data_IF_435863424499
#
_entry.id   IF_435863424499
#
_cell.length_a   1.000
_cell.length_b   1.000
_cell.length_c   1.000
_cell.angle_alpha   90.00
_cell.angle_beta   90.00
_cell.angle_gamma   90.00
#
_symmetry.space_group_name_H-M   'P 1'
#
loop_
_entity.id
_entity.type
_entity.pdbx_description
1 polymer ?
#
# COMPACT_ATOMS: atom_id res chain seq x y z
N UNK A 1 -19.18 -5.94 -6.18
CA UNK A 1 -19.50 -5.28 -7.63
C UNK A 1 -19.65 -6.60 -8.41
N UNK A 2 -20.62 -6.58 -8.92
CA UNK A 2 -20.89 -7.66 -9.57
C UNK A 2 -20.60 -7.39 -11.26
N UNK A 3 -19.23 -8.27 -11.88
CA UNK A 3 -18.68 -7.82 -12.53
C UNK A 3 -19.71 -8.33 -14.01
N UNK A 4 -20.72 -7.80 -14.69
CA UNK A 4 -21.14 -8.68 -15.71
C UNK A 4 -20.04 -9.23 -16.71
N UNK A 5 -20.26 -10.49 -17.37
CA UNK A 5 -19.06 -10.88 -17.89
C UNK A 5 -19.00 -10.25 -19.47
N UNK A 6 -17.96 -9.89 -20.26
CA UNK A 6 -18.00 -9.77 -21.55
C UNK A 6 -18.46 -10.07 -22.63
N UNK A 7 -19.15 -9.80 -23.66
CA UNK A 7 -19.52 -10.49 -24.56
C UNK A 7 -18.61 -11.84 -24.97
N UNK A 8 -19.13 -12.66 -24.86
CA UNK A 8 -18.30 -13.79 -24.83
C UNK A 8 -17.28 -13.97 -25.90
N UNK A 9 -17.57 -13.65 -27.55
CA UNK A 9 -16.90 -13.53 -28.73
C UNK A 9 -15.47 -12.35 -28.15
N UNK A 10 -15.93 -11.36 -26.92
CA UNK A 10 -14.73 -10.57 -26.93
C UNK A 10 -13.48 -11.11 -25.97
N UNK A 11 -14.51 -11.63 -25.19
CA UNK A 11 -13.48 -12.39 -23.86
C UNK A 11 -12.64 -13.85 -24.23
N UNK A 12 -13.37 -14.72 -25.32
CA UNK A 12 -12.65 -15.52 -25.75
C UNK A 12 -11.51 -15.16 -26.28
N UNK A 13 -11.62 -14.24 -27.43
CA UNK A 13 -11.00 -13.20 -27.94
C UNK A 13 -9.55 -12.62 -27.56
N UNK A 14 -9.64 -11.74 -26.39
CA UNK A 14 -9.14 -11.41 -25.26
C UNK A 14 -8.19 -12.65 -24.44
N UNK A 15 -8.43 -14.21 -24.26
CA UNK A 15 -8.14 -15.22 -23.42
C UNK A 15 -6.80 -16.04 -24.48
N UNK A 16 -7.46 -15.91 -25.76
CA UNK A 16 -6.73 -16.33 -26.37
C UNK A 16 -5.04 -15.52 -26.77
N UNK A 17 -5.59 -14.21 -26.82
CA UNK A 17 -4.34 -13.13 -27.03
C UNK A 17 -3.10 -13.23 -25.36
N UNK A 18 -4.11 -13.38 -24.26
CA UNK A 18 -3.30 -13.83 -23.19
C UNK A 18 -2.53 -14.76 -22.94
N UNK A 19 -3.19 -15.99 -23.53
CA UNK A 19 -2.72 -17.22 -23.19
C UNK A 19 -1.00 -17.12 -24.40
N UNK A 20 -1.61 -16.64 -25.99
CA UNK A 20 -0.19 -16.05 -26.48
C UNK A 20 0.92 -15.52 -25.82
N UNK A 21 0.30 -14.36 -25.00
CA UNK A 21 1.68 -13.23 -24.63
C UNK A 21 2.15 -13.72 -23.25
N UNK A 22 1.62 -15.28 -22.79
CA UNK A 22 2.32 -15.97 -21.87
C UNK A 22 2.98 -16.79 -21.91
N UNK A 23 2.89 -17.74 -23.06
CA UNK A 23 3.90 -19.25 -23.44
C UNK A 23 5.18 -19.09 -23.12
N UNK A 24 6.01 -18.01 -22.99
CA UNK A 24 7.23 -17.63 -22.77
C UNK A 24 7.33 -17.43 -21.60
N UNK A 25 6.50 -17.62 -20.35
CA UNK A 25 6.45 -17.17 -19.07
C UNK A 25 6.28 -18.86 -18.26
N UNK A 26 5.18 -18.81 -18.86
CA UNK A 26 4.04 -20.17 -18.46
C UNK A 26 3.66 -21.01 -19.47
N UNK A 27 4.37 -22.19 -19.62
CA UNK A 27 3.69 -23.29 -20.90
C UNK A 27 2.43 -23.97 -20.45
N UNK A 28 1.38 -22.95 -20.71
CA UNK A 28 0.09 -23.64 -20.74
C UNK A 28 -0.44 -25.40 -21.57
N UNK A 29 -0.83 -26.27 -20.40
CA UNK A 29 -1.50 -27.55 -20.88
C UNK A 29 -2.92 -27.71 -20.80
N UNK A 30 -3.74 -26.65 -19.96
CA UNK A 30 -4.76 -26.91 -20.25
C UNK A 30 -5.61 -25.14 -19.67
N UNK A 31 -6.92 -24.64 -20.53
CA UNK A 31 -7.30 -23.24 -20.19
C UNK A 31 -8.64 -23.93 -20.10
N UNK A 32 -9.15 -23.37 -18.75
CA UNK A 32 -10.30 -23.48 -18.32
C UNK A 32 -11.22 -22.39 -18.06
N UNK A 33 -12.46 -22.07 -18.97
CA UNK A 33 -13.11 -20.47 -18.66
C UNK A 33 -13.92 -20.90 -17.69
N UNK A 34 -14.56 -19.69 -16.72
CA UNK A 34 -15.40 -19.75 -16.15
C UNK A 34 -15.40 -20.67 -14.72
N UNK A 35 -14.33 -20.49 -14.36
CA UNK A 35 -13.67 -21.99 -13.04
C UNK A 35 -12.63 -20.90 -12.39
N UNK A 36 -13.05 -20.47 -11.03
CA UNK A 36 -13.87 -20.68 -10.36
C UNK A 36 -15.06 -20.38 -10.30
N UNK A 37 -15.34 -18.97 -11.24
CA UNK A 37 -16.53 -18.43 -11.17
C UNK A 37 -16.56 -17.78 -12.65
N UNK A 38 -17.77 -17.28 -12.77
CA UNK A 38 -18.13 -16.88 -14.07
C UNK A 38 -17.33 -15.65 -14.45
N UNK A 39 -16.58 -15.54 -15.39
CA UNK A 39 -15.45 -15.00 -16.12
C UNK A 39 -13.81 -15.17 -15.67
N UNK A 40 -14.01 -15.94 -14.58
CA UNK A 40 -12.36 -16.13 -14.96
C UNK A 40 -12.25 -17.14 -15.86
N UNK A 41 -10.68 -16.95 -15.33
CA UNK A 41 -9.66 -18.01 -16.82
C UNK A 41 -8.81 -18.83 -16.03
N UNK A 42 -8.80 -20.10 -15.81
CA UNK A 42 -7.45 -20.93 -15.35
C UNK A 42 -7.00 -21.47 -16.24
N UNK A 43 -5.28 -21.09 -15.79
CA UNK A 43 -4.22 -21.62 -17.30
C UNK A 43 -3.89 -22.70 -16.45
N UNK A 44 -3.74 -24.21 -16.56
CA UNK A 44 -3.12 -25.10 -15.67
C UNK A 44 -1.67 -25.17 -16.61
N UNK A 45 -0.58 -25.48 -15.90
CA UNK A 45 0.80 -25.45 -16.71
C UNK A 45 2.17 -25.50 -16.12
N UNK A 46 3.00 -25.43 -16.32
CA UNK A 46 4.61 -24.92 -15.27
C UNK A 46 5.02 -24.00 -16.07
N UNK A 47 5.77 -23.05 -14.97
CA UNK A 47 6.62 -21.88 -15.20
C UNK A 47 8.09 -22.61 -15.68
N UNK A 48 8.49 -21.73 -17.24
CA UNK A 48 9.45 -21.93 -17.29
C UNK A 48 10.73 -21.55 -17.24
N UNK A 49 10.60 -20.88 -15.84
CA UNK A 49 11.42 -19.90 -14.80
C UNK A 49 10.98 -20.27 -13.04
N UNK A 50 11.64 -19.44 -12.51
CA UNK A 50 11.51 -19.36 -11.02
C UNK A 50 10.17 -18.28 -10.67
N UNK A 51 9.05 -18.90 -10.74
CA UNK A 51 7.66 -17.78 -10.51
C UNK A 51 8.07 -16.32 -9.71
N UNK A 52 9.40 -16.34 -8.70
CA UNK A 52 9.79 -15.17 -8.18
C UNK A 52 10.11 -14.09 -8.96
N UNK A 53 10.82 -14.94 -10.46
CA UNK A 53 11.53 -13.70 -10.94
C UNK A 53 11.07 -13.41 -12.79
N UNK A 54 9.62 -14.46 -12.09
CA UNK A 54 8.86 -13.87 -14.03
C UNK A 54 7.19 -13.54 -13.57
N UNK A 55 7.04 -13.13 -12.19
CA UNK A 55 5.53 -12.96 -11.68
C UNK A 55 5.37 -11.33 -12.39
N UNK A 56 6.19 -10.25 -11.73
CA UNK A 56 5.57 -9.57 -12.43
C UNK A 56 5.56 -8.90 -14.07
N UNK A 57 6.51 -9.65 -14.04
CA UNK A 57 6.37 -9.55 -16.04
C UNK A 57 5.09 -9.97 -16.67
N UNK A 58 4.75 -11.05 -15.88
CA UNK A 58 3.42 -12.47 -16.07
C UNK A 58 2.26 -10.81 -15.86
N UNK A 59 2.16 -10.56 -14.22
CA UNK A 59 1.19 -9.54 -13.68
C UNK A 59 1.12 -8.18 -15.07
N UNK A 60 2.50 -7.70 -15.53
CA UNK A 60 1.85 -6.93 -16.26
C UNK A 60 1.45 -7.18 -17.64
N UNK A 61 1.65 -8.23 -18.16
CA UNK A 61 0.84 -8.97 -19.37
C UNK A 61 -0.75 -9.21 -18.66
N UNK A 62 -0.89 -9.39 -17.98
CA UNK A 62 -2.58 -10.48 -17.58
C UNK A 62 -3.27 -8.59 -17.21
N UNK A 63 -2.37 -7.49 -16.57
CA UNK A 63 -2.79 -6.47 -16.54
C UNK A 63 -3.38 -5.50 -18.00
N UNK A 64 -2.35 -6.19 -19.02
CA UNK A 64 -2.75 -5.52 -20.29
C UNK A 64 -4.02 -5.84 -21.05
N UNK A 65 -4.24 -7.11 -20.93
CA UNK A 65 -5.42 -7.92 -21.14
C UNK A 65 -6.74 -7.99 -20.52
N UNK A 66 -6.26 -6.90 -19.05
CA UNK A 66 -7.61 -6.91 -18.80
C UNK A 66 -7.75 -7.69 -17.26
N UNK A 67 -7.05 -8.61 -16.88
CA UNK A 67 -6.97 -9.72 -15.71
C UNK A 67 -5.92 -9.21 -14.85
N UNK A 68 -6.24 -10.10 -13.65
CA UNK A 68 -5.16 -10.01 -12.57
C UNK A 68 -4.96 -11.52 -12.70
N UNK A 69 -3.66 -11.44 -12.20
CA UNK A 69 -2.73 -12.93 -12.13
C UNK A 69 -3.12 -13.21 -10.37
N UNK A 70 -3.34 -14.51 -9.93
CA UNK A 70 -3.46 -15.25 -9.18
C UNK A 70 -2.87 -16.98 -9.43
N UNK A 71 -1.94 -17.13 -8.34
CA UNK A 71 -0.94 -17.80 -8.44
C UNK A 71 -1.61 -19.30 -7.80
N UNK A 72 -1.65 -20.24 -7.69
CA UNK A 72 -2.77 -21.20 -6.62
C UNK A 72 -1.41 -22.27 -7.16
N UNK A 73 -1.76 -23.89 -6.03
CA UNK A 73 -0.80 -24.71 -6.50
C UNK A 73 -1.92 -25.64 -5.66
N UNK A 74 -2.25 -26.59 -7.05
CA UNK A 74 -3.11 -27.49 -7.34
C UNK A 74 -2.63 -28.99 -7.32
N UNK A 75 -2.84 -29.72 -6.60
CA UNK A 75 -2.38 -31.11 -6.65
C UNK A 75 -0.91 -31.14 -7.35
N UNK A 76 -0.22 -30.69 -6.16
CA UNK A 76 1.76 -29.92 -7.11
C UNK A 76 2.03 -29.42 -8.38
N UNK A 77 0.65 -29.34 -8.84
CA UNK A 77 0.80 -28.49 -10.00
C UNK A 77 0.90 -27.03 -9.62
N UNK A 78 1.76 -26.04 -10.55
CA UNK A 78 0.77 -24.66 -10.54
C UNK A 78 -0.31 -23.82 -11.42
N UNK A 79 -1.06 -23.80 -10.45
CA UNK A 79 -2.17 -23.31 -11.57
C UNK A 79 -2.09 -21.68 -11.50
N UNK A 80 -2.41 -21.21 -12.87
CA UNK A 80 -2.78 -19.28 -12.68
C UNK A 80 -4.10 -19.17 -12.94
N UNK A 81 -4.73 -18.43 -12.06
CA UNK A 81 -5.89 -17.95 -12.33
C UNK A 81 -6.27 -16.52 -12.68
N UNK A 82 -6.35 -16.37 -13.91
CA UNK A 82 -7.13 -14.37 -14.37
C UNK A 82 -8.56 -14.31 -14.05
N UNK A 83 -8.27 -13.35 -13.16
CA UNK A 83 -9.70 -12.81 -12.40
C UNK A 83 -10.16 -11.49 -13.68
N UNK A 84 -11.21 -11.54 -14.29
CA UNK A 84 -11.38 -10.35 -14.81
C UNK A 84 -11.43 -8.64 -13.69
N UNK A 85 -10.82 -8.46 -14.58
CA UNK A 85 -10.48 -6.85 -13.97
C UNK A 85 -8.89 -6.12 -13.39
N UNK A 86 -8.46 -5.45 -13.62
CA UNK A 86 -7.47 -4.73 -12.63
C UNK A 86 -7.27 -4.57 -11.97
N UNK A 87 -6.95 -4.60 -10.54
CA UNK A 87 -6.72 -3.80 -9.35
C UNK A 87 -5.90 -2.38 -9.65
N UNK A 88 -5.58 -1.57 -10.53
CA UNK A 88 -5.18 -0.26 -9.84
C UNK A 88 -5.10 -0.24 -8.35
N UNK A 89 -3.92 -0.05 -8.30
CA UNK A 89 -3.37 0.84 -6.77
C UNK A 89 -4.49 1.67 -6.48
N UNK A 90 -5.19 1.91 -5.71
CA UNK A 90 -5.91 3.13 -6.00
C UNK A 90 -5.07 4.55 -5.40
N UNK A 91 -5.65 5.30 -6.47
CA UNK A 91 -4.78 6.61 -6.59
C UNK A 91 -4.93 7.20 -4.87
N UNK A 92 -3.65 7.97 -4.41
CA UNK A 92 -4.09 8.61 -3.21
C UNK A 92 -4.27 10.02 -3.27
N UNK A 93 -5.45 10.67 -3.07
CA UNK A 93 -5.83 11.59 -2.96
C UNK A 93 -4.82 12.81 -2.21
N UNK A 94 -4.67 13.67 -2.55
CA UNK A 94 -3.67 14.42 -1.63
C UNK A 94 -4.97 15.63 -0.98
N UNK A 95 -5.83 15.91 -1.11
CA UNK A 95 -6.32 16.54 -0.57
C UNK A 95 -7.00 15.79 0.89
N UNK A 96 -7.18 14.07 1.10
CA UNK A 96 -7.28 13.87 1.92
C UNK A 96 -6.62 13.54 3.28
N UNK A 97 -5.11 13.32 2.32
CA UNK A 97 -3.92 13.72 2.82
C UNK A 97 -3.41 14.61 4.25
N UNK A 98 -3.86 16.03 3.31
CA UNK A 98 -3.68 17.30 4.02
C UNK A 98 -4.76 17.62 5.21
N UNK A 99 -6.46 17.14 4.69
CA UNK A 99 -7.10 16.91 5.63
C UNK A 99 -7.09 16.19 6.68
N UNK A 100 -6.42 14.93 6.76
CA UNK A 100 -5.81 14.20 7.78
C UNK A 100 -4.57 14.71 8.07
N UNK A 101 -3.30 15.02 7.59
CA UNK A 101 -2.88 16.45 8.56
C UNK A 101 -3.11 17.66 9.28
N UNK A 102 -4.06 18.38 9.09
CA UNK A 102 -4.59 19.47 9.52
C UNK A 102 -5.46 18.95 10.44
N UNK A 103 -6.29 17.70 10.79
CA UNK A 103 -7.10 17.01 11.75
C UNK A 103 -5.92 16.70 12.79
N UNK A 104 -4.97 16.05 11.93
CA UNK A 104 -3.78 15.72 12.95
C UNK A 104 -2.66 16.94 14.00
N UNK A 105 -2.64 17.99 13.24
CA UNK A 105 -2.20 19.23 14.36
C UNK A 105 -3.33 19.57 15.46
N UNK A 106 -4.27 19.77 14.66
CA UNK A 106 -5.15 20.13 15.54
C UNK A 106 -5.94 19.38 16.59
N UNK A 107 -5.94 17.92 16.50
CA UNK A 107 -5.82 16.56 17.63
C UNK A 107 -4.52 16.77 18.70
N UNK A 108 -3.57 16.81 18.02
CA UNK A 108 -2.64 17.26 18.97
C UNK A 108 -2.06 18.27 19.37
N UNK A 109 -2.43 19.80 19.08
CA UNK A 109 -2.94 20.61 19.71
C UNK A 109 -3.51 20.29 20.77
N UNK A 110 -4.29 20.10 20.68
CA UNK A 110 -6.19 19.54 21.85
C UNK A 110 -5.21 18.68 22.87
N UNK A 111 -4.71 17.74 22.57
CA UNK A 111 -3.97 16.58 23.59
C UNK A 111 -2.82 18.11 24.82
N UNK A 112 -1.82 18.83 23.58
CA UNK A 112 -0.65 19.24 23.89
C UNK A 112 -1.29 20.01 25.09
N UNK A 113 -2.45 20.78 24.82
CA UNK A 113 -3.05 22.05 25.55
C UNK A 113 -3.41 21.32 26.73
N UNK A 114 -4.29 20.08 26.92
CA UNK A 114 -4.92 19.62 27.72
C UNK A 114 -3.39 19.12 28.77
N UNK A 115 -2.04 18.75 28.68
CA UNK A 115 -1.32 18.56 29.67
C UNK A 115 -0.63 19.80 30.32
N UNK A 116 -0.82 21.22 29.52
CA UNK A 116 -0.36 22.10 30.42
C UNK A 116 -1.65 22.76 30.99
N UNK A 117 -2.60 22.62 30.59
CA UNK A 117 -4.04 23.37 31.51
C UNK A 117 -4.08 22.95 32.71
N UNK A 118 -4.25 23.88 33.82
CA UNK A 118 -4.83 23.87 34.67
C UNK A 118 -5.95 24.35 35.33
N UNK A 119 -6.83 25.31 34.13
CA UNK A 119 -7.76 25.24 34.17
C UNK A 119 -8.61 25.35 33.20
N UNK A 120 -10.12 25.53 33.16
CA UNK A 120 -10.90 25.09 31.92
C UNK A 120 -10.60 26.01 30.57
N UNK A 121 -10.91 27.47 31.30
CA UNK A 121 -10.29 28.93 30.14
C UNK A 121 -8.55 28.24 29.83
N UNK A 122 -7.75 27.69 30.31
CA UNK A 122 -6.51 27.46 29.53
C UNK A 122 -6.56 26.52 28.85
N UNK A 123 -7.56 25.29 28.60
CA UNK A 123 -8.02 24.63 27.98
C UNK A 123 -8.54 24.39 26.84
N UNK A 124 -8.75 25.45 26.61
CA UNK A 124 -9.14 26.15 25.55
C UNK A 124 -8.33 27.25 24.03
N UNK A 125 -6.78 27.30 25.08
CA UNK A 125 -5.64 28.23 24.54
C UNK A 125 -5.07 27.29 23.87
N UNK A 126 -5.72 26.57 22.89
CA UNK A 126 -4.73 25.55 21.36
C UNK A 126 -3.35 25.59 21.35
N UNK A 127 -2.96 27.17 21.37
CA UNK A 127 -1.69 27.68 21.12
C UNK A 127 -0.83 26.95 21.78
N UNK A 128 -1.06 26.89 23.33
CA UNK A 128 -0.24 26.38 24.19
C UNK A 128 0.41 24.82 23.94
N UNK A 129 -0.87 24.37 23.70
CA UNK A 129 -0.09 23.11 22.95
C UNK A 129 1.09 22.88 21.97
N UNK A 130 1.41 24.18 21.14
CA UNK A 130 2.46 24.34 20.25
C UNK A 130 3.88 23.49 20.27
N UNK A 131 4.09 23.10 21.00
CA UNK A 131 5.78 22.67 21.65
C UNK A 131 5.67 21.22 21.30
N UNK A 132 4.49 20.72 22.24
CA UNK A 132 3.79 19.20 21.77
C UNK A 132 3.87 18.79 20.70
N UNK A 133 3.01 19.18 20.04
CA UNK A 133 2.51 19.05 18.53
C UNK A 133 3.76 19.36 17.70
N UNK A 134 4.26 20.16 17.48
CA UNK A 134 5.31 20.51 16.73
C UNK A 134 6.23 19.33 16.72
N UNK A 135 6.64 18.99 18.15
CA UNK A 135 7.22 17.66 18.57
C UNK A 135 7.00 16.25 17.78
N UNK A 136 5.93 16.36 18.43
CA UNK A 136 5.22 15.04 17.72
C UNK A 136 5.44 14.65 16.21
N UNK A 137 4.39 15.49 15.86
CA UNK A 137 4.42 15.97 14.59
C UNK A 137 5.89 15.84 13.15
N UNK A 138 6.74 16.95 14.20
CA UNK A 138 8.38 16.50 13.32
C UNK A 138 8.94 14.93 13.48
N UNK A 139 8.55 14.54 14.63
CA UNK A 139 9.12 12.90 14.73
C UNK A 139 8.15 12.08 13.76
N UNK A 140 7.02 11.86 13.58
CA UNK A 140 6.16 11.43 12.79
C UNK A 140 6.73 11.98 11.31
N UNK A 141 6.41 12.63 11.05
CA UNK A 141 6.83 13.19 9.80
C UNK A 141 7.84 12.52 9.57
N UNK A 142 8.74 13.31 10.16
CA UNK A 142 10.19 12.38 9.78
C UNK A 142 10.39 10.45 10.11
N UNK A 143 9.96 10.08 10.60
CA UNK A 143 9.32 8.69 10.33
C UNK A 143 9.17 8.21 9.13
N UNK A 144 7.97 8.63 8.62
CA UNK A 144 7.27 8.31 7.31
C UNK A 144 7.94 8.95 6.58
N UNK A 145 8.40 10.00 6.00
CA UNK A 145 9.32 10.44 5.52
C UNK A 145 10.53 9.75 5.21
N UNK A 146 11.16 8.88 6.16
CA UNK A 146 12.26 7.95 6.36
C UNK A 146 11.54 7.18 5.68
N UNK A 147 10.75 5.92 5.57
CA UNK A 147 10.27 4.70 4.80
C UNK A 147 9.66 4.88 3.41
N UNK A 148 8.97 6.57 3.15
CA UNK A 148 9.09 7.43 1.96
C UNK A 148 9.95 7.20 0.54
N UNK A 149 11.34 7.71 1.52
CA UNK A 149 12.65 8.45 0.60
C UNK A 149 12.84 6.83 0.47
N UNK A 150 13.50 5.74 1.34
CA UNK A 150 14.34 4.76 0.72
C UNK A 150 13.40 3.74 -0.06
N UNK A 151 12.00 3.51 0.01
CA UNK A 151 10.74 3.37 -0.35
C UNK A 151 11.30 3.49 -2.00
N UNK A 152 11.14 4.82 -2.15
CA UNK A 152 11.49 5.26 -3.67
C UNK A 152 12.72 5.37 -4.49
N UNK A 153 13.71 5.42 -3.32
CA UNK A 153 15.14 5.13 -3.79
C UNK A 153 15.15 3.69 -4.04
N UNK A 154 14.57 2.25 -3.49
CA UNK A 154 14.44 1.13 -4.14
C UNK A 154 13.55 0.64 -5.44
N UNK A 155 12.37 2.13 -5.93
CA UNK A 155 11.72 2.16 -6.53
C UNK A 155 10.60 1.45 -6.48
N UNK A 156 10.28 1.64 -5.28
CA UNK A 156 8.47 0.70 -4.88
C UNK A 156 7.40 1.49 -4.73
N UNK A 157 6.59 2.01 -5.50
CA UNK A 157 5.69 2.97 -5.35
C UNK A 157 5.02 3.00 -4.69
N UNK A 158 4.84 3.90 -3.45
CA UNK A 158 4.00 4.16 -2.18
C UNK A 158 2.87 5.47 -2.33
N UNK A 159 2.27 5.66 -1.19
CA UNK A 159 1.57 6.61 -1.27
C UNK A 159 2.28 8.03 -0.32
N UNK A 160 1.94 9.09 -0.63
CA UNK A 160 2.38 10.24 0.87
C UNK A 160 1.69 10.00 2.41
N UNK A 161 2.36 10.18 3.54
CA UNK A 161 2.05 9.55 4.68
C UNK A 161 0.34 10.34 5.18
N UNK A 162 -0.35 9.05 5.24
CA UNK A 162 -1.47 8.99 6.07
C UNK A 162 -1.21 9.42 7.48
N UNK A 163 -1.73 10.53 8.00
CA UNK A 163 -1.39 11.10 9.52
C UNK A 163 -3.13 10.58 10.09
N UNK A 164 -3.07 10.47 11.36
CA UNK A 164 -4.26 9.35 11.49
C UNK A 164 -4.52 10.06 12.97
N UNK A 165 -5.05 11.14 13.02
CA UNK A 165 -5.80 12.07 14.06
C UNK A 165 -6.46 11.22 15.21
N UNK A 166 -6.38 11.25 16.59
CA UNK A 166 -7.20 10.68 17.83
C UNK A 166 -7.16 11.80 18.93
N UNK A 167 -8.62 12.41 18.52
CA UNK A 167 -9.02 13.62 19.37
C UNK A 167 -9.24 13.52 20.63
N UNK A 168 -8.79 12.27 21.45
CA UNK A 168 -9.13 11.86 23.04
C UNK A 168 -7.66 12.28 23.78
N UNK A 169 -7.84 13.40 24.34
CA UNK A 169 -7.20 14.27 24.92
C UNK A 169 -6.16 13.63 26.08
N UNK A 170 -6.50 12.39 26.20
CA UNK A 170 -5.59 11.13 26.90
C UNK A 170 -4.80 10.73 26.89
N UNK A 171 -4.37 11.16 25.15
CA UNK A 171 -2.79 10.16 24.59
C UNK A 171 -2.47 11.02 23.76
N UNK A 172 -1.77 11.05 22.81
CA UNK A 172 -0.50 11.87 22.14
C UNK A 172 -1.26 12.47 21.00
N UNK A 173 -2.67 12.75 21.14
CA UNK A 173 -3.66 13.31 19.92
C UNK A 173 -3.54 12.82 18.90
N UNK A 174 -2.75 11.63 18.51
CA UNK A 174 -2.91 10.96 17.32
C UNK A 174 -2.54 9.41 17.86
N UNK A 175 -3.10 8.73 16.16
CA UNK A 175 -2.32 7.31 16.23
C UNK A 175 -1.23 7.13 15.42
N UNK A 176 -0.15 8.17 15.37
CA UNK A 176 0.97 8.46 14.38
C UNK A 176 0.49 8.11 12.92
N UNK A 177 1.26 8.15 11.73
CA UNK A 177 1.20 8.35 10.79
C UNK A 177 1.86 7.08 9.74
N UNK A 178 1.42 6.62 8.79
CA UNK A 178 1.48 5.47 7.61
C UNK A 178 1.65 5.70 6.23
N UNK A 179 2.67 5.11 5.71
CA UNK A 179 2.79 5.21 3.97
C UNK A 179 2.08 3.70 3.85
N UNK A 180 1.46 3.58 2.46
CA UNK A 180 1.01 2.66 1.82
C UNK A 180 1.94 2.41 0.98
N UNK A 181 2.41 1.08 0.48
CA UNK A 181 3.08 0.59 -0.23
C UNK A 181 2.05 0.17 -1.46
N UNK A 182 1.90 0.30 -2.55
CA UNK A 182 1.56 0.43 -3.98
C UNK A 182 1.78 -1.18 -4.38
N UNK A 183 2.86 -1.53 -4.32
CA UNK A 183 3.82 -2.51 -4.65
C UNK A 183 4.37 -3.15 -3.66
N UNK A 184 4.94 -4.78 -4.21
CA UNK A 184 5.46 -5.52 -2.88
C UNK A 184 7.05 -5.36 -3.25
N UNK A 185 7.22 -5.28 -2.18
CA UNK A 185 9.08 -5.23 -1.91
C UNK A 185 9.58 -6.57 -2.26
N UNK A 186 10.03 -6.93 -3.75
CA UNK A 186 10.91 -7.71 -4.20
C UNK A 186 11.96 -8.54 -3.63
N UNK A 187 12.44 -7.79 -2.63
CA UNK A 187 13.94 -7.78 -1.99
C UNK A 187 14.22 -7.95 -0.50
N UNK A 188 14.57 -8.61 -0.42
CA UNK A 188 14.66 -9.04 1.58
C UNK A 188 15.42 -7.75 1.96
N UNK A 189 16.60 -7.29 1.44
CA UNK A 189 17.51 -6.84 1.96
C UNK A 189 16.60 -5.19 1.53
N UNK A 190 15.89 -4.42 0.55
CA UNK A 190 15.51 -3.48 0.47
C UNK A 190 14.14 -3.82 1.30
N UNK A 191 13.82 -4.40 2.13
CA UNK A 191 12.69 -4.46 2.79
C UNK A 191 12.98 -4.13 3.90
N UNK A 192 14.46 -4.48 4.42
CA UNK A 192 14.77 -4.05 6.11
C UNK A 192 15.32 -2.62 6.06
N UNK A 193 15.97 -2.12 4.56
CA UNK A 193 16.45 -0.67 4.75
C UNK A 193 14.88 -0.23 4.97
N UNK A 194 14.21 -0.27 4.05
CA UNK A 194 12.79 0.82 3.98
C UNK A 194 12.34 0.25 5.59
N UNK A 195 12.30 -0.69 6.42
CA UNK A 195 11.93 -0.69 7.23
C UNK A 195 12.83 0.05 8.63
N UNK A 196 14.36 -0.35 8.46
CA UNK A 196 14.87 0.52 9.47
C UNK A 196 14.76 1.99 9.02
N UNK A 197 14.30 2.75 8.02
CA UNK A 197 14.62 4.14 7.67
C UNK A 197 13.77 4.86 8.25
N UNK A 198 12.97 3.88 8.50
CA UNK A 198 11.71 5.38 9.47
C UNK A 198 12.15 5.37 10.98
N UNK A 199 12.35 4.41 11.48
CA UNK A 199 12.68 4.58 12.92
C UNK A 199 14.47 5.09 12.88
N UNK A 200 15.54 5.29 12.21
CA UNK A 200 16.67 6.20 12.31
C UNK A 200 16.45 7.50 11.97
N UNK A 201 14.99 7.85 11.19
CA UNK A 201 14.93 8.65 10.69
C UNK A 201 14.27 10.38 11.55
N UNK A 202 13.31 9.06 12.48
CA UNK A 202 12.41 10.00 13.92
C UNK A 202 13.65 10.21 14.93
N UNK A 203 14.52 8.99 15.20
CA UNK A 203 15.00 9.36 16.34
C UNK A 203 16.21 10.01 16.22
N UNK A 204 16.52 10.78 15.08
CA UNK A 204 17.19 11.97 14.62
C UNK A 204 16.68 13.14 15.65
N UNK A 205 15.34 13.08 15.42
CA UNK A 205 14.45 14.45 15.75
C UNK A 205 14.04 13.66 17.45
N UNK A 206 13.79 12.74 17.41
CA UNK A 206 13.41 12.41 19.31
C UNK A 206 14.56 12.76 19.94
N UNK A 207 16.11 12.60 19.54
CA UNK A 207 16.70 12.80 20.58
C UNK A 207 17.06 14.26 21.05
N UNK A 208 17.07 15.10 19.84
CA UNK A 208 17.71 16.29 20.60
C UNK A 208 16.21 16.68 20.74
N UNK A 209 14.93 16.54 20.55
CA UNK A 209 13.50 17.10 21.17
C UNK A 209 13.89 16.75 23.14
N UNK A 210 14.50 15.46 23.29
CA UNK A 210 14.16 14.81 24.88
C UNK A 210 15.29 15.94 25.63
N UNK A 211 16.21 15.92 25.35
CA UNK A 211 17.06 17.12 25.87
C UNK A 211 16.53 18.19 26.12
#
# INVERSE_FOLDING_TARGET
MTFDPPATQVYLEAVQDLRNDIVDLFQVADTTLDDPEPGYVRFRGQFLQDPAHCFDELRERFERHGFTPKIEQQNDLPVLIAFPGVILPRESNPNINLLLFLATILSTLIAGASYVATTTNEYFMLWRGWPFSLSIMLILSAHEMGHYIVARHHKVPTTLPYFIPFPIPLTFGTFGAVILLKDRIKNKRALLDVGAAGPWAGMVFAIPIYF
#
